data_IF_076922630709
#
_entry.id   IF_076922630709
#
_cell.length_a   1.000
_cell.length_b   1.000
_cell.length_c   1.000
_cell.angle_alpha   90.00
_cell.angle_beta   90.00
_cell.angle_gamma   90.00
#
_symmetry.space_group_name_H-M   'P 1'
#
loop_
_entity.id
_entity.type
_entity.pdbx_description
1 polymer ?
#
# COMPACT_ATOMS: atom_id res chain seq x y z
N UNK A 1 -2.58 17.95 17.57
CA UNK A 1 -1.17 18.30 18.03
C UNK A 1 -0.64 18.12 16.46
N UNK A 2 0.69 18.94 16.18
CA UNK A 2 0.69 19.12 14.63
C UNK A 2 1.92 18.01 14.91
N UNK A 3 2.12 17.51 14.12
CA UNK A 3 2.79 15.93 14.02
C UNK A 3 4.39 16.07 13.11
N UNK A 4 5.60 16.22 13.70
CA UNK A 4 6.70 16.49 13.07
C UNK A 4 7.69 15.67 12.31
N UNK A 5 8.10 15.01 11.58
CA UNK A 5 8.71 14.06 10.92
C UNK A 5 9.92 14.85 10.28
N UNK A 6 11.20 14.51 10.31
CA UNK A 6 12.44 14.96 9.92
C UNK A 6 12.86 13.58 8.84
N UNK A 7 13.44 14.35 7.35
CA UNK A 7 14.13 13.23 6.51
C UNK A 7 15.33 13.79 6.62
N UNK A 8 16.60 13.08 6.37
CA UNK A 8 17.70 13.49 6.38
C UNK A 8 17.76 14.18 5.06
N UNK A 9 18.46 15.20 4.78
CA UNK A 9 19.14 15.46 3.08
C UNK A 9 20.43 14.46 3.05
N UNK A 10 20.91 14.28 3.68
CA UNK A 10 22.47 13.71 3.62
C UNK A 10 23.45 14.65 3.33
N UNK A 11 23.13 16.11 3.64
CA UNK A 11 23.78 17.47 3.41
C UNK A 11 24.74 17.61 4.37
N UNK A 12 25.91 17.66 4.49
CA UNK A 12 26.77 18.02 5.84
C UNK A 12 27.15 19.31 5.62
N UNK A 13 27.34 20.59 6.79
CA UNK A 13 27.21 21.38 7.03
C UNK A 13 28.29 21.60 7.99
N UNK A 14 29.80 22.45 7.59
CA UNK A 14 30.41 22.99 8.97
C UNK A 14 29.54 24.31 9.60
N UNK A 15 30.45 24.54 10.89
CA UNK A 15 30.04 25.70 11.73
C UNK A 15 30.41 26.86 11.23
N UNK A 16 31.16 27.34 9.68
CA UNK A 16 31.19 28.30 8.87
C UNK A 16 29.77 28.69 8.26
N UNK A 17 29.59 27.57 7.88
CA UNK A 17 28.48 27.26 6.98
C UNK A 17 26.93 27.91 7.59
N UNK A 18 27.04 27.68 8.77
CA UNK A 18 25.68 27.82 9.35
C UNK A 18 25.60 29.45 10.22
N UNK A 19 24.86 29.93 10.12
CA UNK A 19 24.32 31.10 11.27
C UNK A 19 24.76 30.95 12.29
N UNK A 20 25.37 32.38 13.24
CA UNK A 20 26.07 31.91 14.61
C UNK A 20 24.73 31.30 15.54
N UNK A 21 23.97 31.63 15.40
CA UNK A 21 22.82 31.25 16.13
C UNK A 21 21.97 30.24 15.41
N UNK A 22 22.59 29.23 14.75
CA UNK A 22 21.77 27.91 14.33
C UNK A 22 20.60 28.64 13.25
N UNK A 23 19.87 29.36 13.21
CA UNK A 23 18.46 29.97 12.82
C UNK A 23 18.78 29.66 11.32
N UNK A 24 19.87 29.35 10.59
CA UNK A 24 20.19 29.13 9.08
C UNK A 24 21.27 28.70 8.35
N UNK A 25 21.03 28.46 6.96
CA UNK A 25 22.45 28.32 6.38
C UNK A 25 23.05 29.45 5.46
N UNK A 26 24.56 29.65 5.90
CA UNK A 26 24.97 31.37 5.49
C UNK A 26 25.14 31.03 3.97
N UNK A 27 25.69 29.94 3.38
CA UNK A 27 25.66 29.04 2.34
C UNK A 27 24.49 28.82 1.22
N UNK A 28 24.65 30.30 0.19
CA UNK A 28 23.47 30.32 -0.39
C UNK A 28 23.66 29.02 -1.95
N UNK A 29 24.47 28.35 -1.64
CA UNK A 29 24.83 26.80 -2.82
C UNK A 29 24.14 26.28 -2.38
N UNK A 30 24.59 26.00 -0.76
CA UNK A 30 24.04 24.64 -0.36
C UNK A 30 22.39 24.70 0.13
N UNK A 31 22.11 26.36 0.36
CA UNK A 31 20.48 26.56 0.39
C UNK A 31 19.76 26.42 -0.47
N UNK A 32 20.37 26.58 -2.07
CA UNK A 32 19.73 26.50 -3.41
C UNK A 32 19.88 25.32 -3.55
N UNK A 33 20.61 24.16 -3.36
CA UNK A 33 20.57 22.95 -3.45
C UNK A 33 19.07 22.35 -2.71
N UNK A 34 19.44 22.46 -1.32
CA UNK A 34 18.45 22.06 -0.21
C UNK A 34 16.90 22.62 -0.70
N UNK A 35 16.75 23.84 -1.27
CA UNK A 35 15.59 24.15 -1.94
C UNK A 35 15.08 23.40 -2.91
N UNK A 36 15.70 22.61 -4.07
CA UNK A 36 16.19 21.99 -4.88
C UNK A 36 14.88 21.10 -4.78
N UNK A 37 15.67 20.04 -3.62
CA UNK A 37 15.23 18.55 -2.79
C UNK A 37 13.84 18.74 -1.78
N UNK A 38 13.64 20.50 -1.38
CA UNK A 38 11.89 20.54 -1.09
C UNK A 38 11.11 20.56 -2.20
N UNK A 39 11.63 21.39 -3.55
CA UNK A 39 10.57 21.20 -4.66
C UNK A 39 10.54 19.99 -5.44
N UNK A 40 11.71 18.78 -5.22
CA UNK A 40 11.70 17.54 -5.59
C UNK A 40 10.62 16.80 -5.08
N UNK A 41 10.59 16.89 -3.83
CA UNK A 41 9.68 16.03 -2.63
C UNK A 41 8.13 16.56 -3.19
N UNK A 42 8.23 17.79 -2.80
CA UNK A 42 6.59 18.53 -3.51
C UNK A 42 6.05 17.74 -4.69
N UNK A 43 6.53 18.20 -5.39
CA UNK A 43 6.66 17.49 -6.85
C UNK A 43 6.36 16.06 -6.73
N UNK A 44 7.20 15.17 -6.63
CA UNK A 44 7.28 13.99 -6.24
C UNK A 44 5.81 13.53 -5.34
N UNK A 45 5.29 14.07 -4.14
CA UNK A 45 4.06 14.12 -3.62
C UNK A 45 2.88 14.34 -4.39
N UNK A 46 2.65 15.52 -5.04
CA UNK A 46 1.52 15.63 -5.86
C UNK A 46 1.72 14.73 -6.95
N UNK A 47 2.67 14.28 -7.70
CA UNK A 47 2.17 13.23 -8.54
C UNK A 47 1.94 11.99 -7.77
N UNK A 48 2.52 11.79 -7.08
CA UNK A 48 2.15 10.34 -6.56
C UNK A 48 0.90 10.29 -5.64
N UNK A 49 0.70 11.27 -4.94
CA UNK A 49 -0.88 11.00 -3.80
C UNK A 49 -1.02 12.32 -4.41
N UNK A 50 -1.28 12.92 -5.54
CA UNK A 50 -2.33 13.93 -5.55
C UNK A 50 -1.78 15.46 -4.32
N UNK A 51 -2.78 16.09 -4.97
CA UNK A 51 -2.69 17.80 -4.12
C UNK A 51 -2.91 18.04 -2.61
N UNK A 52 -4.19 16.92 -2.13
CA UNK A 52 -4.63 16.91 -1.04
C UNK A 52 -3.67 15.35 -0.30
N UNK A 53 -3.34 16.37 0.72
CA UNK A 53 -2.33 15.79 1.21
C UNK A 53 -3.13 15.46 2.87
N UNK A 54 -4.05 15.55 3.10
CA UNK A 54 -4.65 16.00 4.29
C UNK A 54 -5.14 14.77 4.85
N UNK A 55 -5.01 13.75 4.19
CA UNK A 55 -5.88 12.06 4.44
C UNK A 55 -4.23 11.18 4.79
N UNK A 56 -3.08 11.88 4.69
CA UNK A 56 -1.74 10.84 5.07
C UNK A 56 -1.40 11.45 6.46
N UNK A 57 -0.64 10.66 7.20
CA UNK A 57 -0.01 11.16 8.71
C UNK A 57 1.35 11.73 7.70
N UNK A 58 1.91 12.82 8.46
CA UNK A 58 3.38 12.91 8.15
C UNK A 58 4.53 11.41 8.31
N UNK A 59 3.84 10.62 8.99
CA UNK A 59 4.85 9.01 8.66
C UNK A 59 4.74 8.69 7.48
N UNK A 60 3.73 8.49 6.95
CA UNK A 60 3.15 7.96 5.80
C UNK A 60 4.23 8.30 4.37
N UNK A 61 3.81 10.05 4.73
CA UNK A 61 4.64 11.14 3.62
C UNK A 61 6.47 10.53 3.46
N UNK A 62 7.08 10.95 4.74
CA UNK A 62 8.29 10.76 4.83
C UNK A 62 8.98 8.88 4.10
N UNK A 63 7.49 7.72 4.47
CA UNK A 63 8.07 6.67 4.03
C UNK A 63 7.71 6.63 2.26
N UNK A 64 6.96 7.58 2.10
CA UNK A 64 6.18 7.65 0.31
C UNK A 64 8.33 8.21 -0.02
N UNK A 65 8.58 9.29 0.44
CA UNK A 65 9.67 10.41 -0.07
C UNK A 65 10.91 9.21 0.21
N UNK A 66 10.91 7.93 1.13
CA UNK A 66 12.24 7.64 1.41
C UNK A 66 12.38 6.24 0.34
N UNK A 67 10.79 5.30 0.20
CA UNK A 67 10.63 5.04 -1.18
C UNK A 67 10.91 5.35 -2.48
N UNK A 68 10.73 6.00 -2.73
CA UNK A 68 11.18 6.96 -3.86
C UNK A 68 12.93 7.32 -4.18
N UNK A 69 13.23 7.96 -2.94
CA UNK A 69 14.60 7.89 -2.76
C UNK A 69 15.42 6.45 -3.05
N UNK A 70 14.88 5.56 -2.67
CA UNK A 70 15.76 4.12 -2.39
C UNK A 70 15.72 3.35 -4.09
N UNK A 71 14.81 3.83 -5.01
CA UNK A 71 14.69 3.41 -6.45
C UNK A 71 14.93 4.50 -7.27
N UNK A 72 16.29 4.40 -7.12
CA UNK A 72 17.01 5.70 -8.32
C UNK A 72 16.40 4.79 -9.71
N UNK A 73 15.23 4.98 -10.53
CA UNK A 73 14.67 4.84 -11.21
C UNK A 73 13.28 3.89 -11.55
N UNK A 74 12.24 4.31 -10.37
CA UNK A 74 11.23 3.50 -10.55
C UNK A 74 10.20 4.39 -9.11
N UNK A 75 9.20 5.27 -9.96
CA UNK A 75 8.21 5.76 -8.89
C UNK A 75 7.72 4.70 -7.75
N UNK A 76 7.96 4.79 -6.82
CA UNK A 76 6.80 4.12 -5.79
C UNK A 76 5.22 3.95 -6.19
N UNK A 77 4.67 2.90 -6.73
CA UNK A 77 3.77 2.84 -7.09
C UNK A 77 2.66 2.37 -5.52
N UNK A 78 1.97 3.33 -5.64
CA UNK A 78 0.97 3.52 -4.24
C UNK A 78 -0.54 2.19 -4.67
N UNK A 79 -0.27 0.94 -4.53
CA UNK A 79 -1.04 -0.23 -4.38
C UNK A 79 -2.39 0.10 -4.05
N UNK A 80 -2.64 0.35 -3.16
CA UNK A 80 -3.95 0.94 -2.63
C UNK A 80 -4.71 2.21 -3.24
N UNK A 81 -4.06 2.92 -3.47
CA UNK A 81 -4.54 4.26 -4.80
C UNK A 81 -4.61 3.45 -5.90
N UNK A 82 -3.93 3.26 -6.04
CA UNK A 82 -4.54 1.70 -7.75
C UNK A 82 -5.25 0.99 -7.82
N UNK A 83 -5.75 0.33 -6.50
CA UNK A 83 -6.68 -0.43 -6.64
C UNK A 83 -8.00 0.34 -6.44
N UNK A 84 -7.90 1.25 -5.44
CA UNK A 84 -9.15 2.57 -5.30
C UNK A 84 -9.93 2.64 -6.48
N UNK A 85 -8.91 3.35 -7.73
CA UNK A 85 -9.16 3.85 -9.12
C UNK A 85 -9.58 2.84 -9.76
N UNK A 86 -9.08 1.31 -9.71
CA UNK A 86 -9.43 0.15 -10.55
C UNK A 86 -11.19 -0.28 -9.91
N UNK A 87 -11.21 0.18 -8.82
CA UNK A 87 -13.12 -0.27 -8.41
C UNK A 87 -13.69 0.38 -8.72
N UNK A 88 -13.35 2.17 -8.68
CA UNK A 88 -14.53 2.60 -9.21
C UNK A 88 -14.40 2.47 -10.78
N UNK A 89 -13.69 2.59 -11.72
CA UNK A 89 -13.79 2.21 -13.14
C UNK A 89 -14.74 1.26 -13.24
N UNK A 90 -14.98 -0.19 -12.19
CA UNK A 90 -15.74 -1.70 -12.53
C UNK A 90 -17.16 -0.90 -11.69
N UNK A 91 -16.99 -0.07 -11.12
CA UNK A 91 -18.56 0.10 -10.57
C UNK A 91 -19.14 1.14 -11.72
N UNK A 92 -18.02 2.12 -12.58
CA UNK A 92 -18.66 3.02 -13.76
C UNK A 92 -19.24 1.74 -14.49
N UNK A 93 -18.61 0.57 -14.91
CA UNK A 93 -19.23 -0.35 -15.93
C UNK A 93 -20.31 -1.20 -15.25
N UNK A 94 -20.66 -0.71 -14.15
CA UNK A 94 -21.81 -1.76 -13.52
C UNK A 94 -21.23 -2.83 -12.87
N UNK A 95 -20.40 -3.30 -12.63
CA UNK A 95 -19.06 -4.93 -12.10
C UNK A 95 -19.57 -4.53 -10.43
N UNK A 96 -20.61 -4.53 -10.00
CA UNK A 96 -20.41 -3.70 -8.39
C UNK A 96 -20.31 -5.32 -8.06
N UNK A 97 -20.30 -5.98 -8.06
CA UNK A 97 -20.22 -7.68 -7.35
C UNK A 97 -19.21 -7.86 -7.34
N UNK A 98 -17.43 -7.57 -8.56
CA UNK A 98 -16.38 -7.70 -8.61
C UNK A 98 -15.91 -6.55 -7.79
N UNK A 99 -16.16 -5.51 -8.21
CA UNK A 99 -16.16 -4.38 -7.22
C UNK A 99 -16.06 -4.37 -5.64
N UNK A 100 -16.86 -4.62 -4.99
CA UNK A 100 -17.46 -5.33 -3.30
C UNK A 100 -16.30 -5.99 -2.86
N UNK A 101 -15.84 -7.56 -3.78
CA UNK A 101 -14.83 -8.14 -3.54
C UNK A 101 -13.93 -7.79 -3.11
N UNK A 102 -13.54 -6.73 -4.33
CA UNK A 102 -11.64 -6.03 -4.16
C UNK A 102 -12.13 -5.14 -3.01
N UNK A 103 -12.87 -4.29 -2.77
CA UNK A 103 -12.87 -3.25 -1.49
C UNK A 103 -12.54 -4.05 -0.35
N UNK A 104 -13.22 -5.61 -0.18
CA UNK A 104 -13.41 -5.87 1.19
C UNK A 104 -11.75 -6.63 0.94
N UNK A 105 -10.82 -6.99 -0.03
CA UNK A 105 -9.51 -7.48 0.00
C UNK A 105 -8.44 -6.03 0.24
N UNK A 106 -8.91 -5.13 -0.32
CA UNK A 106 -8.05 -4.01 0.28
C UNK A 106 -8.21 -3.43 1.77
N UNK A 107 -9.28 -3.20 2.25
CA UNK A 107 -9.89 -3.05 3.26
C UNK A 107 -8.83 -4.20 3.89
N UNK A 108 -8.94 -5.54 4.07
CA UNK A 108 -8.00 -6.16 5.09
C UNK A 108 -6.47 -6.05 4.44
N UNK A 109 -6.08 -5.73 3.20
CA UNK A 109 -5.05 -5.57 3.46
C UNK A 109 -4.52 -4.33 4.19
N UNK A 110 -5.20 -2.91 4.16
CA UNK A 110 -5.00 -1.63 5.17
C UNK A 110 -4.93 -2.25 6.04
N UNK A 111 -5.87 -3.14 6.82
CA UNK A 111 -5.66 -3.37 8.33
C UNK A 111 -4.60 -3.90 8.53
N UNK A 112 -4.04 -5.31 8.08
CA UNK A 112 -2.80 -6.02 7.73
C UNK A 112 -1.50 -4.95 7.94
N UNK A 113 -1.73 -3.74 6.94
CA UNK A 113 -0.53 -3.28 7.35
C UNK A 113 -0.53 -1.84 7.98
N UNK A 114 -1.31 -1.62 8.63
CA UNK A 114 -2.19 -0.69 9.40
C UNK A 114 -2.04 0.81 9.40
N UNK A 115 -1.97 0.78 7.98
CA UNK A 115 -1.61 2.03 7.17
C UNK A 115 -2.62 2.05 5.65
N UNK A 116 -3.02 3.41 5.31
CA UNK A 116 -3.68 3.63 3.71
C UNK A 116 -2.60 3.66 2.46
N UNK A 117 -1.68 3.66 3.04
CA UNK A 117 -0.28 3.63 2.05
C UNK A 117 0.37 2.21 1.38
N UNK A 118 0.25 1.37 0.52
CA UNK A 118 1.16 0.15 0.52
C UNK A 118 1.77 0.17 -0.94
N UNK A 119 3.20 -0.08 -0.92
CA UNK A 119 3.72 0.11 -2.35
C UNK A 119 3.74 -1.35 -3.03
N UNK A 120 3.17 -1.10 -3.98
CA UNK A 120 3.54 -2.32 -5.42
C UNK A 120 4.62 -3.30 -4.50
N UNK A 121 5.98 -2.97 -4.33
CA UNK A 121 6.99 -3.32 -4.03
C UNK A 121 6.58 -4.32 -2.89
N UNK A 122 5.76 -3.87 -1.75
CA UNK A 122 5.90 -4.59 -0.69
C UNK A 122 4.53 -5.99 -0.80
N UNK A 123 4.00 -6.03 -1.66
CA UNK A 123 3.36 -6.80 -2.49
C UNK A 123 4.01 -7.81 -2.51
N UNK A 124 5.03 -8.52 -1.92
CA UNK A 124 5.81 -9.52 -1.89
C UNK A 124 5.27 -11.05 -1.20
N UNK A 125 5.92 -12.12 -1.51
CA UNK A 125 5.92 -13.43 -0.77
C UNK A 125 5.98 -13.18 0.58
N UNK A 126 6.63 -12.64 1.48
CA UNK A 126 7.09 -13.04 2.56
C UNK A 126 5.34 -11.86 3.42
N UNK A 127 5.31 -10.64 2.91
CA UNK A 127 4.48 -9.94 3.25
C UNK A 127 2.86 -10.65 3.13
N UNK A 128 2.95 -11.23 2.03
CA UNK A 128 1.58 -11.76 1.80
C UNK A 128 1.31 -13.48 2.42
N UNK A 129 2.33 -14.27 2.78
CA UNK A 129 2.33 -14.94 3.95
C UNK A 129 2.38 -14.50 5.43
N UNK A 130 2.55 -13.44 5.50
CA UNK A 130 2.08 -12.48 7.10
C UNK A 130 0.84 -12.10 6.79
N UNK A 131 0.20 -11.86 5.57
CA UNK A 131 -1.31 -11.65 5.42
C UNK A 131 -2.08 -12.24 5.25
N UNK A 132 -1.31 -13.69 5.33
CA UNK A 132 -2.35 -15.13 5.06
C UNK A 132 -2.49 -15.99 6.89
N UNK A 133 -1.17 -15.81 7.18
CA UNK A 133 -1.30 -15.90 8.68
C UNK A 133 -2.16 -14.53 9.29
N UNK A 134 -2.62 -13.75 9.51
CA UNK A 134 -2.93 -12.94 9.84
C UNK A 134 -4.34 -12.98 9.66
N UNK A 135 -4.78 -13.42 8.11
CA UNK A 135 -6.03 -13.73 8.11
C UNK A 135 -7.19 -15.53 8.89
N UNK A 136 -5.80 -16.10 9.12
CA UNK A 136 -6.23 -17.03 9.72
C UNK A 136 -6.80 -17.06 11.20
N UNK A 137 -5.81 -15.78 11.99
CA UNK A 137 -5.62 -16.03 13.06
C UNK A 137 -6.93 -14.66 13.83
N UNK A 138 -7.46 -15.62 14.68
CA UNK A 138 -7.97 -14.22 15.31
C UNK A 138 -7.82 -12.85 15.55
N UNK A 139 -8.56 -11.73 14.78
CA UNK A 139 -7.63 -10.32 14.77
C UNK A 139 -8.52 -9.11 15.05
N UNK A 140 -8.70 -8.02 15.78
CA UNK A 140 -9.47 -7.44 15.79
C UNK A 140 -8.94 -6.18 14.26
N UNK A 141 -10.77 -5.57 14.39
CA UNK A 141 -10.40 -4.49 12.83
C UNK A 141 -11.46 -3.75 13.68
N UNK A 142 -10.89 -2.07 13.46
CA UNK A 142 -11.69 -0.98 13.34
C UNK A 142 -12.09 -0.82 12.54
N UNK A 143 -13.85 -0.67 12.90
CA UNK A 143 -14.39 0.17 11.18
C UNK A 143 -15.35 1.32 11.34
N UNK A 144 -15.95 1.95 10.70
CA UNK A 144 -16.86 3.14 11.12
C UNK A 144 -17.69 2.67 10.62
N UNK A 145 -19.08 2.57 11.42
CA UNK A 145 -20.28 2.37 11.49
C UNK A 145 -20.91 3.34 10.57
N UNK A 146 -22.47 2.98 10.31
CA UNK A 146 -23.52 3.50 9.88
C UNK A 146 -23.71 5.04 10.21
N UNK A 147 -23.53 5.33 11.26
CA UNK A 147 -23.83 6.19 12.51
C UNK A 147 -22.21 7.20 12.29
N UNK A 148 -21.10 6.73 11.30
CA UNK A 148 -19.60 7.61 11.46
C UNK A 148 -19.04 7.50 12.82
N UNK A 149 -19.24 6.12 13.86
CA UNK A 149 -18.28 6.16 14.79
C UNK A 149 -17.51 4.54 14.84
N UNK A 150 -16.50 5.02 14.71
CA UNK A 150 -15.34 4.09 14.92
C UNK A 150 -15.88 3.09 16.12
N UNK A 151 -16.05 1.33 15.63
CA UNK A 151 -16.29 0.55 16.39
C UNK A 151 -15.11 -0.73 16.16
N UNK A 152 -14.37 -1.23 16.85
CA UNK A 152 -13.76 -2.17 17.29
C UNK A 152 -14.06 -3.49 17.52
N UNK A 153 -14.17 -4.53 16.24
CA UNK A 153 -14.90 -5.87 16.35
C UNK A 153 -13.76 -6.68 16.68
N UNK A 154 -13.57 -7.80 17.20
CA UNK A 154 -12.73 -9.04 16.64
C UNK A 154 -13.34 -9.90 16.25
N UNK A 155 -12.76 -10.41 14.93
CA UNK A 155 -12.83 -11.22 14.19
C UNK A 155 -12.50 -12.79 14.44
N UNK A 156 -12.76 -13.61 14.14
CA UNK A 156 -12.42 -15.09 14.03
C UNK A 156 -11.52 -15.28 12.92
N UNK A 157 -10.82 -15.63 12.79
CA UNK A 157 -10.00 -16.26 11.78
C UNK A 157 -10.58 -17.07 10.44
N UNK A 158 -10.26 -16.23 9.40
CA UNK A 158 -11.05 -17.32 7.89
C UNK A 158 -10.57 -18.22 7.79
N UNK A 159 -11.84 -19.16 7.16
CA UNK A 159 -11.18 -20.65 6.91
C UNK A 159 -9.79 -20.40 5.57
N UNK A 160 -9.87 -21.70 5.41
CA UNK A 160 -8.62 -21.73 4.39
C UNK A 160 -8.82 -20.97 3.25
N UNK A 161 -10.23 -21.65 2.79
CA UNK A 161 -10.44 -21.13 1.53
C UNK A 161 -10.88 -19.82 0.69
N UNK A 162 -11.64 -18.58 2.27
CA UNK A 162 -11.79 -17.74 2.35
C UNK A 162 -10.47 -16.82 2.19
N UNK A 163 -9.15 -17.37 2.34
CA UNK A 163 -8.13 -16.63 2.53
C UNK A 163 -7.56 -16.62 1.36
N UNK A 164 -8.04 -18.19 0.84
CA UNK A 164 -7.37 -18.61 -0.69
C UNK A 164 -7.72 -17.28 -1.75
N UNK A 165 -8.92 -17.38 -1.67
CA UNK A 165 -10.34 -15.78 -2.32
C UNK A 165 -9.60 -15.23 -2.59
N UNK A 166 -8.81 -14.34 -0.92
CA UNK A 166 -8.54 -12.99 -0.83
C UNK A 166 -7.25 -13.35 -1.85
N UNK A 167 -6.45 -14.12 -1.85
CA UNK A 167 -5.13 -14.01 -2.04
C UNK A 167 -5.26 -14.18 -4.05
N UNK A 168 -6.20 -14.78 -4.35
CA UNK A 168 -6.61 -14.66 -6.16
C UNK A 168 -7.37 -13.51 -6.26
N UNK A 169 -7.83 -12.57 -5.20
CA UNK A 169 -8.10 -11.45 -5.62
C UNK A 169 -7.01 -10.41 -5.84
N UNK A 170 -6.46 -10.67 -5.10
CA UNK A 170 -4.98 -9.59 -4.73
C UNK A 170 -4.20 -9.70 -5.53
N UNK A 171 -4.19 -10.95 -6.79
CA UNK A 171 -3.40 -11.82 -7.41
C UNK A 171 -3.82 -10.70 -8.60
N UNK A 172 -5.11 -11.03 -9.34
CA UNK A 172 -6.07 -9.89 -9.87
C UNK A 172 -5.62 -8.47 -9.98
N UNK A 173 -5.85 -7.92 -8.86
CA UNK A 173 -5.40 -6.83 -8.80
C UNK A 173 -4.13 -6.43 -9.07
N UNK A 174 -2.93 -7.18 -8.54
CA UNK A 174 -1.79 -7.06 -8.71
C UNK A 174 -0.92 -7.12 -10.43
N UNK A 175 -1.91 -8.17 -11.03
CA UNK A 175 -1.97 -8.34 -12.55
C UNK A 175 -2.40 -7.12 -13.59
N UNK A 176 -3.92 -6.26 -12.94
CA UNK A 176 -4.54 -5.26 -13.48
C UNK A 176 -3.36 -4.12 -13.37
N UNK A 177 -2.70 -4.28 -12.07
CA UNK A 177 -1.32 -2.79 -11.77
C UNK A 177 0.04 -2.62 -13.03
N UNK A 178 0.73 -4.49 -12.80
CA UNK A 178 1.35 -4.84 -13.73
C UNK A 178 0.92 -3.99 -15.47
N UNK A 179 -0.51 -4.54 -15.83
CA UNK A 179 -0.57 -4.63 -17.25
C UNK A 179 -0.81 -2.68 -17.19
N UNK A 180 -1.37 -2.16 -15.82
CA UNK A 180 -1.50 -0.69 -16.41
C UNK A 180 -0.01 0.07 -15.55
N UNK A 181 0.87 -0.02 -15.19
CA UNK A 181 1.98 0.49 -14.93
C UNK A 181 3.40 0.09 -16.17
N UNK A 182 3.14 -1.25 -16.57
CA UNK A 182 4.22 -2.06 -17.20
C UNK A 182 3.75 -1.53 -19.16
N UNK A 183 4.17 -0.49 -19.80
CA UNK A 183 4.30 -0.77 -21.09
C UNK A 183 5.41 -1.51 -21.87
N UNK A 184 4.91 -2.63 -22.08
CA UNK A 184 5.73 -3.92 -23.20
C UNK A 184 6.40 -3.24 -24.70
N UNK A 185 5.77 -2.23 -24.92
CA UNK A 185 5.83 -1.71 -26.60
C UNK A 185 6.75 -0.61 -26.01
N UNK A 186 6.68 -0.30 -25.17
CA UNK A 186 7.55 1.05 -24.74
C UNK A 186 8.76 0.82 -24.08
N UNK A 187 9.12 -0.89 -24.08
CA UNK A 187 9.81 -1.40 -22.93
C UNK A 187 10.12 -0.94 -21.09
N UNK A 188 9.51 -0.20 -20.66
CA UNK A 188 9.00 0.64 -19.79
C UNK A 188 8.20 -0.47 -18.69
N UNK A 189 8.98 -1.19 -18.13
CA UNK A 189 8.63 -2.41 -16.93
C UNK A 189 9.34 -1.67 -15.62
N UNK A 190 8.08 -1.31 -15.02
CA UNK A 190 8.13 -0.73 -13.14
C UNK A 190 7.80 -1.65 -12.38
N UNK A 191 7.08 -2.66 -12.56
CA UNK A 191 6.55 -3.82 -11.88
C UNK A 191 7.80 -4.88 -12.45
N UNK A 192 8.18 -5.37 -11.90
CA UNK A 192 9.63 -5.94 -12.46
C UNK A 192 8.99 -7.78 -11.16
N UNK A 193 8.56 -7.83 -10.13
CA UNK A 193 8.47 -8.81 -9.20
C UNK A 193 7.16 -9.23 -9.23
N UNK A 194 7.04 -11.17 -9.24
CA UNK A 194 6.05 -11.74 -9.46
C UNK A 194 5.92 -12.46 -8.28
N UNK A 195 5.03 -12.03 -6.89
CA UNK A 195 5.45 -13.03 -5.58
C UNK A 195 4.41 -14.01 -6.16
N UNK A 196 3.30 -13.82 -6.91
CA UNK A 196 1.88 -15.17 -6.58
C UNK A 196 2.64 -16.43 -7.17
N UNK A 197 3.42 -16.39 -7.87
CA UNK A 197 4.38 -17.99 -8.41
C UNK A 197 5.02 -18.92 -7.49
N UNK A 198 5.45 -18.51 -6.16
CA UNK A 198 5.66 -19.06 -5.01
C UNK A 198 5.24 -20.16 -4.65
N UNK A 199 5.95 -20.88 -4.74
CA UNK A 199 5.00 -22.47 -3.73
C UNK A 199 4.87 -22.22 -2.00
N UNK A 200 5.73 -21.14 -1.86
CA UNK A 200 5.66 -20.80 -0.35
C UNK A 200 4.31 -20.04 -0.14
N UNK A 201 3.43 -19.84 -0.83
CA UNK A 201 2.47 -19.02 -0.98
C UNK A 201 0.61 -19.99 -0.95
N UNK A 202 1.25 -21.28 -0.97
CA UNK A 202 0.26 -22.02 -1.09
C UNK A 202 -0.35 -22.26 0.41
N UNK A 203 -1.88 -21.84 0.04
CA UNK A 203 -2.95 -22.62 1.16
C UNK A 203 -3.65 -23.29 1.15
N UNK A 204 -3.07 -24.50 1.99
CA UNK A 204 -3.74 -26.00 2.20
C UNK A 204 -5.12 -26.19 2.58
N UNK A 205 -6.29 -26.14 1.92
CA UNK A 205 -7.59 -26.37 1.96
C UNK A 205 -7.59 -27.46 1.92
N UNK A 206 -8.15 -27.91 3.36
CA UNK A 206 -8.80 -29.68 3.72
C UNK A 206 -9.82 -29.86 3.02
N UNK A 207 -10.52 -30.14 2.33
CA UNK A 207 -11.35 -31.12 1.45
C UNK A 207 -12.29 -31.29 3.00
N UNK A 208 -13.64 -30.48 3.11
CA UNK A 208 -14.67 -30.58 3.76
C UNK A 208 -15.73 -32.02 3.68
N UNK A 209 -15.39 -33.08 4.50
CA UNK A 209 -16.18 -34.34 4.26
C UNK A 209 -17.29 -33.76 3.58
N UNK A 210 -17.88 -34.55 2.10
CA UNK A 210 -19.32 -34.37 1.18
C UNK A 210 -20.04 -34.16 2.58
N UNK A 211 -21.00 -33.09 2.33
CA UNK A 211 -22.19 -33.20 3.59
C UNK A 211 -23.24 -34.74 2.56
N UNK A 212 -23.29 -35.50 2.75
CA UNK A 212 -24.06 -36.22 2.48
C UNK A 212 -25.51 -36.40 2.81
N UNK A 213 -26.35 -35.53 2.08
CA UNK A 213 -27.78 -35.39 2.43
C UNK A 213 -28.04 -36.83 2.51
N UNK A 214 -28.78 -37.28 3.95
CA UNK A 214 -29.49 -37.93 4.42
C UNK A 214 -30.67 -37.36 3.91
N UNK A 215 -31.36 -38.78 2.43
CA UNK A 215 -32.43 -38.64 1.77
C UNK A 215 -33.25 -39.76 3.32
N UNK A 216 -34.10 -38.35 3.91
CA UNK A 216 -35.20 -39.46 4.83
C UNK A 216 -36.32 -40.15 4.05
N UNK A 217 -36.33 -41.15 3.67
CA UNK A 217 -37.70 -41.80 3.51
C UNK A 217 -38.80 -42.30 4.33
#
# INVERSE_FOLDING_TARGET
KREVRKISTGVYVSRKQVKPDFSGIKDTTILKGLLNDISKYEDMLAKGLGTDLSRFSAADLVKYIESQKATEGGVGIDFIAFCDNHIQALKAEGRDGTAGRFEAVIRNLTDYFGRSIVFVKEINVKNLQGFVEYMQKPHEQTRTNQHGKEVTVRRPGCKAQTVKDYLADTHTLFNAACDHYNDEDAETVLITHRPFGSKKLQVEVKEEPEKRDLCIE
#
